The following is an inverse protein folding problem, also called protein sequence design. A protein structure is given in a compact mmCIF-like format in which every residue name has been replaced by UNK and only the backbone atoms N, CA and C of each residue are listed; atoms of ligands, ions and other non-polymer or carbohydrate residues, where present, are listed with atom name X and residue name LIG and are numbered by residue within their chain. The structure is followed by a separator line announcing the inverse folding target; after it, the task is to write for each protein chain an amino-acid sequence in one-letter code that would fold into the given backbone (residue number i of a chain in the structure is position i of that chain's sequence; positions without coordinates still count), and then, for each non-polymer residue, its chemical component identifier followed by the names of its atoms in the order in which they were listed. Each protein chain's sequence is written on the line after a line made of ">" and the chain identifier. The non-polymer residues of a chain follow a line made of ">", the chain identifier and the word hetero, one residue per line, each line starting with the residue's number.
data_IF_967007929526
#
_entry.id   IF_967007929526
#
_cell.length_a   1.000
_cell.length_b   1.000
_cell.length_c   1.000
_cell.angle_alpha   90.00
_cell.angle_beta   90.00
_cell.angle_gamma   90.00
#
_symmetry.space_group_name_H-M   'P 1'
#
loop_
_entity.id
_entity.type
_entity.pdbx_description
1 polymer ?
#
# COMPACT_ATOMS: atom_id res chain seq x y z
N UNK A 1 -67.18 -60.21 10.41
CA UNK A 1 -66.70 -61.04 11.75
C UNK A 1 -65.57 -60.42 11.66
N UNK A 2 -64.72 -60.20 13.09
CA UNK A 2 -63.30 -58.84 13.25
C UNK A 2 -62.57 -59.63 13.28
N UNK A 3 -61.53 -58.66 13.25
CA UNK A 3 -59.91 -58.86 14.51
C UNK A 3 -58.68 -58.74 13.45
N UNK A 4 -57.97 -57.98 13.98
CA UNK A 4 -56.53 -57.19 14.16
C UNK A 4 -55.51 -58.04 13.53
N UNK A 5 -54.35 -57.58 12.84
CA UNK A 5 -53.42 -56.88 13.87
C UNK A 5 -52.56 -55.92 12.71
N UNK A 6 -52.67 -54.60 13.15
CA UNK A 6 -51.56 -53.95 13.48
C UNK A 6 -49.85 -54.29 13.33
N UNK A 7 -48.95 -53.35 12.03
CA UNK A 7 -48.43 -52.53 12.88
C UNK A 7 -47.71 -51.52 11.65
N UNK A 8 -46.35 -50.34 11.82
CA UNK A 8 -47.28 -48.97 11.30
C UNK A 8 -46.02 -48.18 10.57
N UNK A 9 -45.90 -47.04 10.47
CA UNK A 9 -44.53 -46.32 10.24
C UNK A 9 -44.81 -45.97 8.52
N UNK A 10 -44.89 -44.69 8.17
CA UNK A 10 -44.21 -43.34 8.38
C UNK A 10 -44.95 -42.07 8.27
N UNK A 11 -45.26 -41.71 8.93
CA UNK A 11 -45.45 -39.61 8.42
C UNK A 11 -44.24 -38.86 8.36
N UNK A 12 -44.44 -38.63 6.62
CA UNK A 12 -43.55 -37.54 6.30
C UNK A 12 -44.10 -35.75 6.85
N UNK A 13 -43.88 -35.21 7.87
CA UNK A 13 -44.18 -34.28 8.56
C UNK A 13 -42.80 -33.82 8.05
N UNK A 14 -42.65 -32.46 7.14
CA UNK A 14 -41.22 -31.56 6.55
C UNK A 14 -41.58 -30.14 7.66
N UNK A 15 -40.99 -30.65 8.93
CA UNK A 15 -40.12 -29.06 9.58
C UNK A 15 -39.21 -29.07 9.42
N UNK A 16 -38.60 -28.62 8.53
CA UNK A 16 -37.44 -27.59 8.28
C UNK A 16 -36.97 -27.02 9.45
N UNK A 17 -35.73 -26.73 10.03
CA UNK A 17 -34.95 -26.21 11.41
C UNK A 17 -35.36 -24.34 10.89
N UNK A 18 -36.03 -23.35 11.20
CA UNK A 18 -36.31 -22.59 11.42
C UNK A 18 -34.78 -21.58 11.85
N UNK A 19 -34.02 -20.95 11.96
CA UNK A 19 -33.12 -20.41 12.25
C UNK A 19 -33.09 -19.81 13.53
N UNK A 20 -32.37 -20.29 14.51
CA UNK A 20 -32.25 -20.09 15.96
C UNK A 20 -31.53 -18.73 15.86
N UNK A 21 -32.34 -17.67 16.31
CA UNK A 21 -31.74 -16.17 16.70
C UNK A 21 -30.95 -16.68 18.59
N UNK A 22 -29.51 -15.98 18.27
CA UNK A 22 -28.81 -15.72 19.37
C UNK A 22 -27.84 -16.54 19.53
N UNK A 23 -27.21 -17.36 18.49
CA UNK A 23 -25.64 -17.63 19.02
C UNK A 23 -24.74 -16.96 19.13
N UNK A 24 -24.42 -16.36 20.88
CA UNK A 24 -23.67 -15.75 21.40
C UNK A 24 -22.31 -16.35 21.43
N UNK A 25 -21.36 -15.86 20.08
CA UNK A 25 -20.33 -16.77 19.87
C UNK A 25 -18.97 -16.17 20.82
N UNK A 26 -18.25 -16.88 21.62
CA UNK A 26 -17.42 -16.12 22.53
C UNK A 26 -16.41 -15.47 21.91
N UNK A 27 -15.36 -14.40 21.88
CA UNK A 27 -14.66 -13.70 21.22
C UNK A 27 -13.19 -14.62 20.91
N UNK A 28 -13.07 -15.71 21.91
CA UNK A 28 -12.03 -16.44 21.73
C UNK A 28 -12.35 -17.64 21.22
N UNK A 29 -13.35 -17.86 20.70
CA UNK A 29 -13.89 -18.96 19.85
C UNK A 29 -14.12 -18.72 18.50
N UNK A 30 -14.21 -17.46 18.46
CA UNK A 30 -14.13 -16.74 16.97
C UNK A 30 -13.25 -16.56 16.58
N UNK A 31 -11.83 -16.36 17.18
CA UNK A 31 -10.35 -15.98 16.87
C UNK A 31 -9.74 -17.36 16.27
N UNK A 32 -10.15 -18.95 17.21
CA UNK A 32 -9.78 -19.86 16.26
C UNK A 32 -10.82 -20.29 15.28
N UNK A 33 -11.56 -19.99 14.85
CA UNK A 33 -12.89 -20.24 13.67
C UNK A 33 -12.61 -19.57 12.71
N UNK A 34 -11.48 -18.27 12.73
CA UNK A 34 -10.74 -16.98 11.74
C UNK A 34 -9.32 -17.60 11.04
N UNK A 35 -9.08 -18.35 12.11
CA UNK A 35 -7.89 -18.80 11.93
C UNK A 35 -7.73 -20.31 10.81
N UNK A 36 -8.73 -20.75 10.72
CA UNK A 36 -9.36 -21.79 10.23
C UNK A 36 -9.53 -21.60 8.81
N UNK A 37 -10.16 -20.50 8.49
CA UNK A 37 -10.54 -19.93 7.20
C UNK A 37 -9.20 -20.01 5.76
N UNK A 38 -10.04 -20.62 4.92
CA UNK A 38 -8.82 -20.52 4.01
C UNK A 38 -8.63 -18.85 3.31
N UNK A 39 -7.67 -18.40 2.74
CA UNK A 39 -7.28 -16.73 2.64
C UNK A 39 -8.53 -16.51 2.04
N UNK A 40 -9.07 -16.82 0.91
CA UNK A 40 -10.21 -15.90 0.51
C UNK A 40 -12.12 -15.96 1.04
N UNK A 41 -12.04 -17.14 2.29
CA UNK A 41 -13.16 -17.17 2.78
C UNK A 41 -13.53 -15.36 3.93
N UNK A 42 -12.92 -15.55 4.59
CA UNK A 42 -12.52 -14.53 4.90
C UNK A 42 -13.54 -13.24 4.64
N UNK A 43 -12.66 -12.80 3.12
CA UNK A 43 -13.34 -11.64 2.37
C UNK A 43 -14.80 -11.75 1.76
N UNK A 44 -14.53 -13.00 1.47
CA UNK A 44 -16.32 -13.47 1.04
C UNK A 44 -17.26 -13.27 2.20
N UNK A 45 -17.05 -13.39 3.56
CA UNK A 45 -17.98 -13.36 5.01
C UNK A 45 -18.26 -12.02 4.91
N UNK A 46 -17.08 -11.00 4.74
CA UNK A 46 -17.01 -10.05 5.53
C UNK A 46 -17.63 -9.38 4.41
N UNK A 47 -17.36 -9.48 3.03
CA UNK A 47 -19.06 -8.92 2.00
C UNK A 47 -19.98 -9.01 2.06
N UNK A 48 -20.41 -10.37 2.51
CA UNK A 48 -21.90 -10.67 2.80
C UNK A 48 -22.56 -10.18 4.23
N UNK A 49 -21.74 -9.95 5.12
CA UNK A 49 -22.08 -9.41 6.79
C UNK A 49 -21.58 -7.87 5.94
N UNK A 50 -21.18 -7.30 5.24
CA UNK A 50 -21.09 -5.60 5.34
C UNK A 50 -22.79 -5.47 4.03
N UNK A 51 -23.26 -6.57 3.32
CA UNK A 51 -24.35 -5.73 2.52
C UNK A 51 -25.68 -6.29 3.37
N UNK A 52 -25.45 -7.57 4.54
CA UNK A 52 -26.54 -7.96 5.33
C UNK A 52 -26.86 -6.73 6.33
N UNK A 53 -25.32 -6.16 7.17
CA UNK A 53 -25.71 -5.10 7.88
C UNK A 53 -24.94 -3.72 7.86
N UNK A 54 -25.91 -3.17 7.68
CA UNK A 54 -25.05 -1.55 7.77
C UNK A 54 -24.42 -1.07 8.44
N UNK A 55 -24.35 -1.58 10.02
CA UNK A 55 -23.20 -1.59 10.68
C UNK A 55 -21.87 -1.66 10.69
N UNK A 56 -22.07 -3.31 10.19
CA UNK A 56 -20.65 -3.97 9.75
C UNK A 56 -20.15 -3.28 7.88
N UNK A 57 -21.12 -2.73 7.89
CA UNK A 57 -20.21 -1.96 6.66
C UNK A 57 -20.05 -0.30 6.43
N UNK A 58 -20.65 0.37 7.86
CA UNK A 58 -19.75 1.34 8.23
C UNK A 58 -18.60 1.43 8.95
N UNK A 59 -18.39 0.19 9.79
CA UNK A 59 -17.21 -0.26 10.33
C UNK A 59 -16.40 -0.92 9.42
N UNK A 60 -16.41 -1.04 8.42
CA UNK A 60 -15.41 -2.16 7.42
C UNK A 60 -15.36 -0.75 7.44
N UNK A 61 -15.68 0.36 6.37
CA UNK A 61 -15.82 1.39 5.85
C UNK A 61 -14.53 2.59 6.80
N UNK A 62 -15.26 2.18 8.24
CA UNK A 62 -13.83 3.06 9.17
C UNK A 62 -12.76 2.67 9.50
N UNK A 63 -12.79 1.56 9.61
CA UNK A 63 -11.43 1.12 9.77
C UNK A 63 -10.34 1.56 8.32
N UNK A 64 -10.74 0.89 7.52
CA UNK A 64 -10.13 1.51 5.72
C UNK A 64 -9.81 3.06 5.70
N UNK A 65 -10.82 3.82 6.52
CA UNK A 65 -10.11 4.82 6.59
C UNK A 65 -9.12 5.16 7.36
N UNK A 66 -9.77 5.15 8.49
CA UNK A 66 -8.45 4.72 9.72
C UNK A 66 -6.88 4.24 9.24
N UNK A 67 -7.24 3.28 8.65
CA UNK A 67 -5.82 3.02 7.92
C UNK A 67 -5.22 3.60 7.01
N UNK A 68 -6.13 4.42 6.13
CA UNK A 68 -5.56 5.48 5.13
C UNK A 68 -5.07 6.55 5.36
N UNK A 69 -5.53 7.17 6.44
CA UNK A 69 -5.17 8.39 7.75
C UNK A 69 -3.96 8.02 8.61
N UNK A 70 -3.65 6.44 9.08
CA UNK A 70 -2.34 6.42 9.92
C UNK A 70 -1.47 6.16 8.38
N UNK A 71 -1.79 5.73 7.59
CA UNK A 71 -1.00 5.96 6.36
C UNK A 71 0.09 7.08 5.89
N UNK A 72 -0.97 7.89 5.87
CA UNK A 72 -0.76 8.98 5.47
C UNK A 72 -0.55 10.05 6.58
N UNK A 73 -0.59 9.93 8.26
CA UNK A 73 0.29 10.67 8.59
C UNK A 73 1.30 10.15 8.79
N UNK A 74 2.00 8.55 8.70
CA UNK A 74 3.04 8.11 8.98
C UNK A 74 4.38 8.50 8.10
N UNK A 75 3.63 8.91 6.53
CA UNK A 75 4.19 9.35 5.76
C UNK A 75 5.02 11.08 5.81
N UNK A 76 3.63 12.11 6.58
CA UNK A 76 3.81 13.26 7.14
C UNK A 76 4.76 13.53 8.14
N UNK A 77 4.82 11.99 9.17
CA UNK A 77 5.87 11.97 9.62
C UNK A 77 6.70 11.34 9.96
N UNK A 78 7.63 11.28 8.47
CA UNK A 78 8.55 10.74 7.95
C UNK A 78 9.68 11.84 7.83
N UNK A 79 8.84 12.85 7.48
CA UNK A 79 9.20 14.01 7.00
C UNK A 79 10.12 15.15 7.75
N UNK A 80 8.90 15.20 8.99
CA UNK A 80 9.30 15.93 10.29
C UNK A 80 10.31 14.90 11.09
N UNK A 81 9.73 13.87 11.31
CA UNK A 81 11.17 13.10 12.24
C UNK A 81 12.40 13.10 11.37
N UNK A 82 12.84 13.07 10.18
CA UNK A 82 13.75 12.87 9.38
C UNK A 82 14.44 13.64 9.50
N UNK A 83 13.90 15.24 9.07
CA UNK A 83 14.50 16.54 9.19
C UNK A 83 14.87 17.10 10.72
N UNK A 84 14.34 16.48 11.86
CA UNK A 84 14.74 17.07 13.36
C UNK A 84 15.82 15.80 13.70
N UNK A 85 15.62 14.46 13.27
CA UNK A 85 16.69 13.45 13.75
C UNK A 85 18.21 13.72 12.92
N UNK A 86 17.59 14.21 11.45
CA UNK A 86 18.75 14.54 11.08
C UNK A 86 19.61 15.77 11.30
N UNK A 87 19.34 16.80 11.57
CA UNK A 87 19.68 18.05 12.19
C UNK A 87 20.26 17.68 13.37
N UNK A 88 19.68 17.06 14.06
CA UNK A 88 20.71 16.60 15.71
C UNK A 88 21.66 15.44 15.11
N UNK A 89 21.08 14.74 14.74
CA UNK A 89 22.70 13.52 14.26
C UNK A 89 23.71 14.19 13.47
N UNK A 90 23.54 15.04 12.51
CA UNK A 90 24.21 15.28 11.15
C UNK A 90 25.12 16.42 11.79
N UNK A 91 24.23 17.76 12.52
CA UNK A 91 24.75 18.72 13.11
C UNK A 91 25.94 18.51 14.32
N UNK A 92 25.00 17.70 15.20
CA UNK A 92 25.73 17.89 16.86
C UNK A 92 26.79 16.65 16.92
N UNK A 93 26.47 15.76 16.40
CA UNK A 93 26.82 14.44 16.77
C UNK A 93 28.01 14.29 15.71
N UNK A 94 27.78 14.11 14.62
CA UNK A 94 28.81 13.94 13.47
C UNK A 94 30.16 14.74 13.35
N UNK A 95 29.51 16.13 13.52
CA UNK A 95 30.92 17.29 13.69
C UNK A 95 31.82 16.42 14.98
N UNK A 96 31.56 15.96 15.80
CA UNK A 96 32.27 15.25 17.11
C UNK A 96 33.14 15.02 16.79
N UNK A 97 32.33 13.78 15.75
CA UNK A 97 32.54 12.30 15.39
C UNK A 97 32.66 11.81 13.84
N UNK A 98 33.98 12.65 12.82
CA UNK A 98 33.65 12.42 11.52
C UNK A 98 34.10 11.05 10.93
N UNK A 99 34.46 10.17 11.45
CA UNK A 99 34.70 8.90 11.56
C UNK A 99 33.75 8.08 11.06
N UNK A 100 32.55 8.18 12.05
CA UNK A 100 31.30 8.01 11.94
C UNK A 100 30.15 7.89 10.74
N UNK A 101 30.33 9.22 9.88
CA UNK A 101 29.77 9.34 8.77
C UNK A 101 28.97 8.49 7.79
N UNK A 102 30.25 8.13 7.85
CA UNK A 102 29.97 6.63 7.02
C UNK A 102 29.10 5.52 7.23
N UNK A 103 29.03 5.45 8.36
CA UNK A 103 28.51 4.22 9.21
C UNK A 103 26.72 4.46 9.25
N UNK A 104 27.06 5.84 9.75
CA UNK A 104 25.52 6.18 10.11
C UNK A 104 25.15 6.34 8.42
N UNK A 105 25.62 6.89 8.04
CA UNK A 105 25.04 7.13 6.15
C UNK A 105 24.55 5.58 5.72
N UNK A 106 25.25 4.64 5.81
CA UNK A 106 25.37 3.26 5.27
C UNK A 106 23.88 2.74 6.28
N UNK A 107 23.72 2.92 7.69
CA UNK A 107 22.67 3.08 8.55
C UNK A 107 21.22 3.30 7.83
N UNK A 108 21.19 4.45 7.50
CA UNK A 108 19.96 5.34 6.84
C UNK A 108 19.96 5.10 5.72
N UNK A 109 20.59 4.77 4.67
CA UNK A 109 20.71 4.28 3.41
C UNK A 109 19.54 2.99 3.53
N UNK A 110 20.08 1.75 4.68
CA UNK A 110 19.44 0.75 4.64
C UNK A 110 18.11 0.89 5.22
N UNK A 111 17.64 1.69 6.07
CA UNK A 111 16.08 2.04 6.81
C UNK A 111 15.67 2.74 5.59
N UNK A 112 16.29 4.13 4.91
CA UNK A 112 15.01 4.19 3.76
C UNK A 112 14.89 3.06 2.85
N UNK A 113 15.94 2.34 2.39
CA UNK A 113 15.75 1.13 1.45
C UNK A 113 14.76 0.31 1.88
N UNK A 114 14.70 -0.03 3.36
CA UNK A 114 13.28 -0.77 3.67
C UNK A 114 12.11 -0.94 3.90
N UNK A 115 12.11 1.14 3.78
CA UNK A 115 11.35 1.58 4.06
C UNK A 115 10.20 1.45 2.69
N UNK A 116 11.12 1.87 1.53
CA UNK A 116 10.65 1.70 0.04
C UNK A 116 10.12 0.37 -0.25
N UNK A 117 10.65 -0.58 -0.01
CA UNK A 117 9.94 -1.90 0.01
C UNK A 117 9.05 -2.55 0.43
N UNK A 118 8.92 -1.63 1.61
CA UNK A 118 7.74 -2.28 2.53
C UNK A 118 6.81 -1.33 1.90
N UNK A 119 6.62 0.17 1.97
CA UNK A 119 5.20 0.71 1.31
C UNK A 119 5.29 -0.28 -0.40
N UNK A 120 5.88 -0.93 -1.23
CA UNK A 120 5.79 -1.56 -2.15
C UNK A 120 5.15 -2.59 -2.21
N UNK A 121 5.55 -3.75 -1.23
CA UNK A 121 4.94 -4.45 -0.76
C UNK A 121 3.43 -4.66 0.11
N UNK A 122 3.07 -3.62 0.65
CA UNK A 122 1.40 -3.27 0.66
C UNK A 122 0.33 -2.89 -0.35
N UNK A 123 1.35 -3.36 -1.87
CA UNK A 123 0.50 -3.42 -2.71
C UNK A 123 -0.27 -4.82 -3.00
N UNK A 124 -1.84 -4.77 -2.87
CA UNK A 124 -2.77 -6.01 -3.44
C UNK A 124 -3.95 -5.72 -3.74
N UNK A 125 -4.08 -6.22 -4.92
CA UNK A 125 -5.65 -6.15 -5.52
C UNK A 125 -6.36 -6.26 -4.42
N UNK A 126 -7.51 -5.06 -4.73
CA UNK A 126 -8.92 -4.55 -4.09
C UNK A 126 -8.82 -3.89 -3.01
N UNK A 127 -7.42 -3.13 -2.96
CA UNK A 127 -7.18 -2.11 -1.90
C UNK A 127 -7.85 -0.23 -2.97
N UNK A 128 -8.69 0.33 -2.00
CA UNK A 128 -9.04 1.68 -2.72
C UNK A 128 -8.12 2.31 -3.31
N UNK A 129 -8.72 2.97 -4.77
CA UNK A 129 -7.84 3.64 -5.76
C UNK A 129 -6.88 4.36 -4.85
N UNK A 130 -7.21 5.70 -4.26
CA UNK A 130 -7.02 6.94 -3.25
C UNK A 130 -5.47 5.98 -2.61
N UNK A 131 -5.74 5.07 -1.96
CA UNK A 131 -4.40 4.32 -1.19
C UNK A 131 -3.13 3.19 -2.39
N UNK A 132 -3.92 3.16 -3.59
CA UNK A 132 -3.09 2.95 -4.42
C UNK A 132 -2.02 3.85 -4.85
N UNK A 133 -2.67 5.12 -4.96
CA UNK A 133 -2.19 6.62 -5.54
C UNK A 133 -1.10 7.13 -4.39
N UNK A 134 -1.81 7.19 -3.33
CA UNK A 134 -1.17 7.46 -2.05
C UNK A 134 0.59 6.57 -2.07
N UNK A 135 0.76 5.61 -2.61
CA UNK A 135 1.67 4.88 -2.66
C UNK A 135 2.96 5.67 -3.50
N UNK A 136 2.68 5.53 -5.03
CA UNK A 136 3.90 6.55 -5.72
C UNK A 136 3.74 7.87 -5.01
N UNK A 137 3.34 8.53 -4.80
CA UNK A 137 3.50 9.77 -4.02
C UNK A 137 4.13 9.86 -3.00
N UNK A 138 4.11 8.47 -2.31
CA UNK A 138 4.77 8.32 -0.72
C UNK A 138 6.53 8.22 -1.09
N UNK A 139 6.21 7.35 -2.40
CA UNK A 139 7.74 7.35 -2.99
C UNK A 139 8.49 8.08 -3.25
N UNK A 140 7.77 9.19 -4.20
CA UNK A 140 8.17 10.23 -5.00
C UNK A 140 8.43 11.35 -3.56
N UNK A 141 8.09 11.42 -2.75
CA UNK A 141 8.58 12.39 -1.46
C UNK A 141 10.07 11.83 -0.70
N UNK A 142 9.87 10.39 -0.83
CA UNK A 142 11.44 10.38 0.02
C UNK A 142 12.25 10.03 -1.05
N UNK A 143 12.11 10.03 -2.65
CA UNK A 143 13.26 9.93 -3.72
C UNK A 143 13.34 11.53 -3.34
N UNK A 144 12.38 12.36 -3.06
CA UNK A 144 12.71 14.26 -3.60
C UNK A 144 13.58 14.56 -2.23
N UNK A 145 13.20 13.61 -0.81
CA UNK A 145 14.34 13.89 0.17
C UNK A 145 15.72 13.56 0.11
N UNK A 146 15.67 12.28 -0.88
CA UNK A 146 17.29 11.96 -1.13
C UNK A 146 17.81 13.27 -2.11
N UNK A 147 16.85 13.37 -2.63
CA UNK A 147 17.98 14.42 -3.81
C UNK A 147 17.78 16.07 -3.19
N UNK A 148 17.44 16.35 -2.15
CA UNK A 148 17.61 17.47 -1.70
C UNK A 148 18.57 17.36 -0.09
N UNK A 149 18.65 16.40 0.24
CA UNK A 149 19.69 16.19 1.01
C UNK A 149 21.05 16.47 1.57
N UNK A 150 21.65 17.10 0.39
CA UNK A 150 22.88 17.90 0.41
C UNK A 150 23.54 18.77 0.83
N UNK A 151 22.64 19.33 1.95
CA UNK A 151 23.25 19.76 3.11
C UNK A 151 24.16 19.56 3.84
N UNK A 152 24.12 18.19 3.95
CA UNK A 152 25.47 17.43 5.05
C UNK A 152 26.22 16.43 5.01
N UNK A 153 26.93 16.17 5.32
CA UNK A 153 28.22 15.36 4.51
C UNK A 153 27.77 13.63 4.72
N UNK A 154 26.24 13.57 5.55
CA UNK A 154 25.80 12.04 5.70
C UNK A 154 24.74 12.33 4.65
N UNK A 155 23.99 13.13 4.18
CA UNK A 155 23.10 13.11 2.93
C UNK A 155 23.30 13.08 1.87
N UNK A 156 25.03 13.56 1.45
CA UNK A 156 25.83 13.44 0.38
C UNK A 156 26.36 12.22 0.08
N UNK A 157 26.85 11.35 1.18
CA UNK A 157 27.01 9.92 1.25
C UNK A 157 26.05 9.17 0.67
N UNK A 158 24.29 9.33 1.61
CA UNK A 158 23.24 8.42 1.17
C UNK A 158 23.16 8.85 -0.19
N UNK A 159 23.19 9.85 -1.30
CA UNK A 159 23.36 9.96 -2.88
C UNK A 159 24.13 9.62 -2.92
N UNK A 160 25.45 9.33 -2.68
CA UNK A 160 26.18 8.57 -3.57
C UNK A 160 25.81 6.98 -3.39
N UNK A 161 25.00 6.27 -2.60
CA UNK A 161 24.47 5.11 -1.93
C UNK A 161 23.44 4.59 -3.04
N UNK A 162 22.35 5.64 -2.94
CA UNK A 162 21.36 6.27 -3.81
C UNK A 162 21.52 5.82 -5.67
N UNK A 163 23.06 6.53 -6.01
CA UNK A 163 23.24 6.67 -6.82
C UNK A 163 23.12 5.78 -8.01
N UNK A 164 23.50 4.23 -8.12
CA UNK A 164 23.37 3.27 -8.43
C UNK A 164 22.02 2.24 -7.88
N UNK A 165 21.59 2.49 -7.12
CA UNK A 165 20.50 1.86 -6.34
C UNK A 165 19.07 1.82 -6.95
N UNK A 166 18.54 1.00 -7.88
CA UNK A 166 17.33 1.08 -8.50
C UNK A 166 16.02 0.59 -7.43
N UNK A 167 16.22 0.68 -6.40
CA UNK A 167 15.67 0.16 -5.33
C UNK A 167 14.04 1.02 -5.40
N UNK A 168 14.33 2.40 -5.80
CA UNK A 168 12.94 3.45 -5.43
C UNK A 168 12.57 3.29 -7.14
N UNK A 169 12.91 3.42 -8.25
CA UNK A 169 11.96 3.01 -9.83
C UNK A 169 11.63 1.87 -9.51
N UNK A 170 12.19 0.57 -8.82
CA UNK A 170 11.92 -0.59 -9.08
C UNK A 170 10.72 -0.80 -8.10
N UNK A 171 10.19 0.52 -7.11
CA UNK A 171 9.36 -0.26 -6.24
C UNK A 171 8.03 0.22 -6.60
N UNK A 172 9.04 1.71 -7.34
CA UNK A 172 7.45 2.70 -8.21
C UNK A 172 6.90 1.94 -9.45
N UNK A 173 7.60 1.34 -10.14
CA UNK A 173 7.27 0.51 -11.15
C UNK A 173 6.19 -0.97 -10.77
N UNK A 174 7.02 -1.82 -9.84
CA UNK A 174 6.19 -2.69 -9.13
C UNK A 174 4.71 -2.39 -8.87
N UNK A 175 4.59 -0.95 -7.65
CA UNK A 175 3.42 -0.60 -7.67
C UNK A 175 2.64 -0.51 -8.74
N UNK A 176 2.76 0.53 -9.59
CA UNK A 176 2.24 0.60 -10.87
C UNK A 176 1.96 -0.49 -12.04
N UNK A 177 2.96 -1.46 -12.18
CA UNK A 177 2.50 -2.80 -12.48
C UNK A 177 1.29 -3.22 -12.48
N UNK A 178 0.53 -3.24 -10.86
CA UNK A 178 -0.79 -3.50 -10.17
C UNK A 178 -1.81 -2.81 -10.79
N UNK A 179 -1.80 -1.15 -11.28
CA UNK A 179 -2.57 -0.95 -11.61
C UNK A 179 -2.51 0.02 -13.00
N UNK A 180 -2.47 -1.43 -13.93
CA UNK A 180 -2.64 -1.63 -15.50
C UNK A 180 -3.71 -0.56 -16.29
N UNK A 181 -4.98 -1.13 -15.20
CA UNK A 181 -6.09 -0.27 -15.84
C UNK A 181 -6.61 0.79 -15.72
N UNK A 182 -5.92 2.03 -14.05
CA UNK A 182 -5.42 3.00 -14.21
C UNK A 182 -4.55 3.58 -14.41
N UNK A 183 -3.59 3.26 -15.35
CA UNK A 183 -2.72 4.04 -15.51
C UNK A 183 -2.87 5.24 -16.69
N UNK A 184 -4.16 4.91 -17.48
CA UNK A 184 -4.54 5.57 -18.25
C UNK A 184 -5.22 7.30 -17.76
N UNK A 185 -5.93 6.41 -16.54
CA UNK A 185 -6.58 7.83 -15.55
C UNK A 185 -5.82 8.84 -14.76
N UNK A 186 -4.20 7.94 -14.64
CA UNK A 186 -3.19 8.72 -13.94
C UNK A 186 -2.37 9.94 -15.15
N UNK A 187 -2.24 9.27 -16.23
CA UNK A 187 -1.48 9.88 -17.22
C UNK A 187 -2.78 11.13 -17.96
N UNK A 188 -3.89 11.29 -17.70
CA UNK A 188 -4.74 11.96 -18.42
C UNK A 188 -5.03 13.56 -17.09
N UNK A 189 -5.12 12.62 -15.35
CA UNK A 189 -5.32 13.54 -14.70
C UNK A 189 -4.25 14.55 -14.27
N UNK A 190 -4.56 15.92 -14.55
CA UNK A 190 -3.71 17.39 -14.33
C UNK A 190 -4.93 17.77 -13.29
N UNK A 191 -5.75 17.63 -12.55
CA UNK A 191 -7.46 18.47 -12.29
C UNK A 191 -6.72 18.78 -10.92
N UNK A 192 -5.65 18.21 -10.64
CA UNK A 192 -5.32 18.82 -8.74
C UNK A 192 -4.27 18.85 -8.66
N UNK A 193 -3.84 19.41 -7.11
CA UNK A 193 -2.45 19.48 -6.53
C UNK A 193 -1.88 18.19 -6.02
N UNK A 194 -2.95 16.96 -5.78
CA UNK A 194 -2.14 15.37 -6.06
C UNK A 194 -2.25 14.65 -7.09
N UNK A 195 -2.29 15.05 -7.99
CA UNK A 195 -2.51 14.31 -9.11
C UNK A 195 -1.35 13.86 -9.38
N UNK A 196 -1.18 12.19 -9.41
CA UNK A 196 0.05 11.36 -9.95
C UNK A 196 1.21 12.32 -10.82
N UNK A 197 0.45 11.99 -11.81
CA UNK A 197 1.36 12.32 -13.22
C UNK A 197 2.16 13.50 -12.99
N UNK A 198 1.81 14.81 -12.70
CA UNK A 198 2.44 15.74 -12.30
C UNK A 198 3.68 16.14 -11.47
N UNK A 199 3.72 14.97 -10.47
CA UNK A 199 4.28 15.30 -9.53
C UNK A 199 5.57 13.83 -9.93
N UNK A 200 5.26 13.24 -10.47
CA UNK A 200 6.33 12.52 -11.09
C UNK A 200 6.94 12.46 -11.91
N UNK A 201 6.69 13.58 -12.87
CA UNK A 201 7.38 14.31 -13.93
C UNK A 201 8.18 15.31 -13.39
N UNK A 202 7.62 15.86 -12.56
CA UNK A 202 8.45 16.96 -11.59
C UNK A 202 9.87 16.49 -10.94
N UNK A 203 9.32 15.13 -10.07
CA UNK A 203 10.44 14.63 -9.62
C UNK A 203 11.83 14.01 -10.73
N UNK A 204 11.10 13.19 -11.67
CA UNK A 204 12.29 13.04 -13.12
C UNK A 204 13.01 14.02 -13.08
N UNK A 205 12.59 15.63 -13.26
CA UNK A 205 13.32 16.76 -13.83
C UNK A 205 14.54 16.82 -12.55
N UNK A 206 13.70 16.86 -11.60
CA UNK A 206 14.90 16.72 -10.29
C UNK A 206 15.77 15.89 -9.64
N UNK A 207 15.43 14.31 -10.24
CA UNK A 207 16.10 13.54 -9.70
C UNK A 207 17.43 13.64 -11.11
N UNK A 208 17.21 14.25 -12.45
CA UNK A 208 17.94 14.48 -13.31
C UNK A 208 18.93 15.46 -12.89
N UNK A 209 18.77 16.32 -12.26
CA UNK A 209 19.55 17.64 -11.92
C UNK A 209 20.72 16.88 -10.83
N UNK A 210 20.53 16.15 -10.11
CA UNK A 210 21.16 15.67 -8.73
C UNK A 210 21.74 14.39 -9.71
N UNK A 211 21.44 13.90 -10.90
CA UNK A 211 21.99 12.76 -11.82
C UNK A 211 21.74 11.32 -10.12
N UNK A 212 20.36 11.22 -9.76
CA UNK A 212 19.87 10.40 -9.28
C UNK A 212 18.70 9.73 -10.40
N UNK A 213 18.65 8.32 -10.02
CA UNK A 213 17.00 7.64 -10.27
C UNK A 213 16.98 7.60 -11.82
N UNK A 214 18.04 6.74 -12.18
CA UNK A 214 17.99 7.06 -13.76
C UNK A 214 17.25 6.24 -14.83
N UNK A 215 16.57 5.46 -13.80
CA UNK A 215 15.60 4.57 -14.56
C UNK A 215 14.39 5.17 -14.80
N UNK A 216 13.63 6.51 -13.84
CA UNK A 216 12.92 6.98 -13.73
C UNK A 216 12.16 7.04 -14.87
N UNK A 217 12.81 7.42 -15.77
CA UNK A 217 12.01 8.02 -17.46
C UNK A 217 11.42 6.32 -17.24
N UNK A 218 11.96 4.95 -17.56
CA UNK A 218 11.14 4.00 -17.16
C UNK A 218 9.90 3.84 -16.41
N UNK A 219 9.65 4.46 -15.72
CA UNK A 219 8.56 4.59 -14.84
C UNK A 219 7.55 5.45 -15.38
N UNK A 220 7.79 6.75 -15.64
CA UNK A 220 7.13 7.13 -16.54
C UNK A 220 6.19 6.81 -17.98
N UNK A 221 7.13 6.19 -18.77
CA UNK A 221 7.52 5.19 -19.55
C UNK A 221 5.99 3.93 -19.43
N UNK A 222 6.28 3.38 -18.60
CA UNK A 222 5.31 2.73 -18.11
C UNK A 222 3.94 3.16 -18.06
N UNK A 223 3.64 4.11 -17.53
CA UNK A 223 2.30 5.05 -17.92
C UNK A 223 1.99 5.42 -19.19
N UNK A 224 2.69 5.98 -19.92
CA UNK A 224 2.29 6.53 -21.14
C UNK A 224 2.37 5.35 -22.70
N UNK A 225 2.82 4.41 -22.06
CA UNK A 225 2.45 2.95 -23.48
C UNK A 225 1.01 2.38 -23.24
N UNK A 226 0.37 3.20 -22.90
CA UNK A 226 -1.45 2.73 -23.32
C UNK A 226 -1.91 3.64 -23.95
N UNK A 227 -0.95 4.26 -25.06
CA UNK A 227 -1.21 5.03 -26.09
C UNK A 227 -0.93 4.47 -27.62
N UNK A 228 -0.57 3.38 -27.50
CA UNK A 228 -0.23 2.66 -29.08
C UNK A 228 -0.69 1.59 -29.22
N UNK A 229 -2.06 1.41 -29.07
CA UNK A 229 -2.89 0.22 -29.62
C UNK A 229 -4.17 0.75 -29.81
N UNK A 230 -4.22 1.05 -31.04
CA UNK A 230 -5.17 0.78 -32.08
C UNK A 230 -4.92 1.09 -33.07
N UNK A 231 -4.47 0.45 -33.59
CA UNK A 231 -4.08 0.86 -35.21
C UNK A 231 -3.56 -0.10 -36.18
N UNK A 232 -5.11 -0.71 -36.37
CA UNK A 232 -5.23 -1.72 -37.43
C UNK A 232 -4.63 -1.52 -38.78
N UNK A 233 -3.64 -1.75 -39.69
CA UNK A 233 -3.49 -1.68 -41.39
C UNK A 233 -3.46 -3.16 -41.54
N UNK A 234 -4.27 -3.50 -42.39
CA UNK A 234 -4.37 -3.66 -43.60
C UNK A 234 -3.08 -3.93 -44.66
#
# INVERSE_FOLDING_TARGET
>A
MPVERVDPHIAHTRDGPTPSANTTIHPEVLHELVEELNPDQPRDMIKRAGEEHSDVAAHIKGTIEEMGENQRHHVLNFDIAYRNISHTLFTECLELHPSLVSDVANLVYRQIRDTIRDIAKLCGPGRRLQTRLDRPLALRTIGTFICISIEHKVGHDIQVLFHFDPCLEESVMEILSTMSEERRAIREDESSERALWPHLVEFKDLALEHQLFHRFGDVLALIDLQGEGDGDRD
#
